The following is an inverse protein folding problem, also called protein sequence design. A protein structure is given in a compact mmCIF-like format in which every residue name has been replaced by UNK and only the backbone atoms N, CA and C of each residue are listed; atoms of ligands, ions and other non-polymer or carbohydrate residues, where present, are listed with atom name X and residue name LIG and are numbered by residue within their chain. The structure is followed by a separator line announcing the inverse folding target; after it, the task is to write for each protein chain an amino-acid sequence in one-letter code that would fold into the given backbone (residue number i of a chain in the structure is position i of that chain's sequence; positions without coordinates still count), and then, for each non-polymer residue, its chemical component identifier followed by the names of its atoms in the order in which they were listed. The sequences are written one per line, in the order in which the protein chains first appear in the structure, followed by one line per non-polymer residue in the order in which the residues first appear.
data_IF_855723072858
#
_entry.id   IF_855723072858
#
_cell.length_a   1.000
_cell.length_b   1.000
_cell.length_c   1.000
_cell.angle_alpha   90.00
_cell.angle_beta   90.00
_cell.angle_gamma   90.00
#
_symmetry.space_group_name_H-M   'P 1'
#
loop_
_entity.id
_entity.type
_entity.pdbx_description
1 polymer ?
#
# COMPACT_ATOMS: atom_id res chain seq x y z
N UNK A 1 6.26 5.25 -12.99
CA UNK A 1 6.80 5.09 -14.44
C UNK A 1 7.85 4.09 -14.82
N UNK A 2 7.90 3.60 -15.72
CA UNK A 2 9.45 2.70 -16.35
C UNK A 2 9.65 1.59 -15.54
N UNK A 3 8.73 0.92 -14.99
CA UNK A 3 8.62 -0.46 -14.44
C UNK A 3 8.33 -1.31 -15.11
N UNK A 4 8.66 -2.41 -15.12
CA UNK A 4 8.33 -3.33 -15.69
C UNK A 4 7.75 -4.87 -14.96
N UNK A 5 6.70 -5.44 -15.41
CA UNK A 5 5.93 -6.50 -15.12
C UNK A 5 6.96 -7.29 -14.53
N UNK A 6 7.93 -7.65 -15.13
CA UNK A 6 8.95 -8.90 -14.76
C UNK A 6 9.61 -8.59 -13.31
N UNK A 7 10.07 -7.15 -13.43
CA UNK A 7 10.72 -6.91 -12.12
C UNK A 7 9.65 -6.70 -10.81
N UNK A 8 8.33 -6.13 -11.55
CA UNK A 8 8.05 -6.05 -9.89
C UNK A 8 7.50 -7.19 -9.62
N UNK A 9 6.86 -8.47 -10.72
CA UNK A 9 6.59 -9.66 -9.82
C UNK A 9 8.33 -10.41 -9.24
N UNK A 10 8.92 -10.41 -9.91
CA UNK A 10 10.17 -10.72 -9.14
C UNK A 10 10.34 -9.76 -7.49
N UNK A 11 9.92 -8.52 -7.45
CA UNK A 11 10.21 -8.32 -6.53
C UNK A 11 9.17 -8.60 -4.99
N UNK A 12 7.49 -8.88 -5.54
CA UNK A 12 6.42 -9.19 -5.10
C UNK A 12 6.67 -10.44 -4.10
N UNK A 13 7.68 -10.72 -5.16
CA UNK A 13 7.84 -12.78 -4.87
C UNK A 13 8.69 -12.86 -3.96
N UNK A 14 9.65 -12.04 -3.46
CA UNK A 14 11.31 -11.96 -2.37
C UNK A 14 10.13 -12.93 -1.45
N UNK A 15 10.89 -14.29 -1.30
CA UNK A 15 10.63 -14.74 -0.07
C UNK A 15 10.69 -13.87 1.18
N UNK A 16 10.00 -14.63 2.23
CA UNK A 16 9.78 -13.63 3.33
C UNK A 16 9.34 -11.97 3.52
N UNK A 17 8.95 -11.38 1.99
CA UNK A 17 8.05 -10.55 2.01
C UNK A 17 6.91 -10.24 2.53
N UNK A 18 6.37 -9.57 3.66
CA UNK A 18 5.67 -9.23 4.05
C UNK A 18 4.43 -8.22 4.23
N UNK A 19 5.22 -7.29 3.61
CA UNK A 19 4.82 -5.83 3.15
C UNK A 19 5.33 -4.93 3.06
N UNK A 20 4.83 -4.03 1.77
CA UNK A 20 5.11 -2.96 0.80
C UNK A 20 4.62 -1.30 0.79
N UNK A 21 5.43 -0.68 0.94
CA UNK A 21 4.56 0.93 1.23
C UNK A 21 4.84 1.33 -0.48
N UNK A 22 3.36 1.24 -1.35
CA UNK A 22 3.43 1.67 -2.88
C UNK A 22 2.91 3.26 -2.75
N UNK A 23 4.32 4.05 -3.11
CA UNK A 23 4.28 5.50 -3.30
C UNK A 23 3.72 5.87 -4.40
N UNK A 24 2.90 6.52 -4.79
CA UNK A 24 1.85 7.21 -5.94
C UNK A 24 1.96 8.43 -5.97
N UNK A 25 1.63 9.23 -7.09
CA UNK A 25 1.73 10.47 -7.48
C UNK A 25 0.06 11.18 -7.09
N UNK A 26 -0.11 12.55 -6.54
CA UNK A 26 -1.15 13.44 -6.27
C UNK A 26 -1.62 12.76 -4.91
N UNK A 27 -2.93 12.12 -5.41
CA UNK A 27 -3.76 11.83 -4.55
C UNK A 27 -3.85 10.65 -4.66
N UNK A 28 -2.93 9.55 -5.21
CA UNK A 28 -3.10 8.39 -4.75
C UNK A 28 -2.97 7.55 -6.46
N UNK A 29 -2.63 8.40 -7.63
CA UNK A 29 -2.35 7.69 -8.70
C UNK A 29 -1.44 6.82 -9.05
N UNK A 30 -1.60 5.56 -9.53
CA UNK A 30 -0.14 5.24 -9.68
C UNK A 30 -0.74 4.60 -11.39
N UNK A 31 0.15 3.09 -11.71
CA UNK A 31 0.15 3.24 -13.41
C UNK A 31 -1.44 2.54 -13.45
N UNK A 32 -1.75 2.97 -15.06
CA UNK A 32 -3.03 2.44 -14.75
C UNK A 32 -3.43 0.76 -15.71
N UNK A 33 -2.24 0.55 -16.46
CA UNK A 33 -1.91 -0.89 -16.77
C UNK A 33 -2.32 -2.00 -15.96
N UNK A 34 -3.12 -3.11 -16.72
CA UNK A 34 -3.86 -4.06 -16.14
C UNK A 34 -3.09 -4.99 -15.52
N UNK A 35 -1.90 -4.98 -15.82
CA UNK A 35 -0.91 -6.08 -15.44
C UNK A 35 0.03 -5.73 -13.77
N UNK A 36 -0.43 -3.97 -14.01
CA UNK A 36 0.24 -3.36 -12.38
C UNK A 36 -0.77 -3.85 -11.48
N UNK A 37 -1.74 -3.85 -11.98
CA UNK A 37 -3.32 -4.64 -10.77
C UNK A 37 -3.52 -5.52 -10.62
N UNK A 38 -3.04 -6.32 -11.82
CA UNK A 38 -3.24 -7.96 -11.47
C UNK A 38 -1.96 -8.51 -10.78
N UNK A 39 -1.47 -7.88 -11.23
CA UNK A 39 0.56 -8.34 -9.90
C UNK A 39 0.43 -7.81 -8.35
N UNK A 40 0.21 -6.78 -8.38
CA UNK A 40 -0.48 -6.36 -7.29
C UNK A 40 -1.38 -7.23 -6.42
N UNK A 41 -3.03 -7.57 -6.99
CA UNK A 41 -4.14 -8.34 -6.61
C UNK A 41 -3.30 -9.82 -6.16
N UNK A 42 -2.86 -10.39 -7.02
CA UNK A 42 -2.18 -11.66 -6.97
C UNK A 42 -1.47 -11.54 -5.42
N UNK A 43 -0.15 -10.95 -5.39
CA UNK A 43 0.65 -10.90 -4.17
C UNK A 43 -0.59 -10.19 -3.04
N UNK A 44 -1.40 -9.74 -3.14
CA UNK A 44 -2.19 -9.90 -2.12
C UNK A 44 -2.71 -10.79 -1.53
N UNK A 45 -3.50 -11.78 -2.60
CA UNK A 45 -4.70 -12.86 -2.62
C UNK A 45 -3.47 -13.55 -1.66
N UNK A 46 -1.92 -13.66 -1.82
CA UNK A 46 -1.16 -14.67 -1.67
C UNK A 46 -0.27 -14.34 0.20
N UNK A 47 -1.35 -13.29 0.35
CA UNK A 47 -1.22 -12.73 1.75
C UNK A 47 -0.74 -11.54 2.11
N UNK A 48 0.33 -10.56 1.22
CA UNK A 48 0.98 -9.42 1.00
C UNK A 48 0.23 -8.52 1.23
N UNK A 49 0.59 -7.35 2.10
CA UNK A 49 0.07 -5.89 2.76
C UNK A 49 0.79 -5.03 1.83
N UNK A 50 -0.29 -4.27 1.32
CA UNK A 50 0.24 -3.22 0.60
C UNK A 50 0.03 -1.78 0.92
N UNK A 51 0.70 -0.63 1.30
CA UNK A 51 0.02 0.41 2.07
C UNK A 51 0.31 1.32 0.94
N UNK A 52 -0.70 2.08 0.54
CA UNK A 52 -0.21 3.02 -0.80
C UNK A 52 -0.66 4.81 0.58
N UNK A 53 1.04 5.45 -0.50
CA UNK A 53 1.27 6.56 0.35
C UNK A 53 1.69 7.13 -0.79
N UNK A 54 1.51 8.62 -0.90
CA UNK A 54 1.52 9.80 -1.91
C UNK A 54 3.31 10.12 -1.98
N UNK A 55 3.63 10.53 -3.00
CA UNK A 55 5.25 10.36 -3.15
C UNK A 55 4.61 12.39 -2.60
N UNK A 56 3.93 13.07 -2.84
CA UNK A 56 3.75 14.07 -2.96
C UNK A 56 3.58 14.67 -1.42
N UNK A 57 5.31 15.32 -1.18
CA UNK A 57 5.24 15.82 0.42
C UNK A 57 3.84 17.06 0.57
N UNK A 58 3.43 16.41 1.70
CA UNK A 58 2.21 17.12 2.55
C UNK A 58 0.77 16.78 1.67
N UNK A 59 1.08 15.93 0.68
CA UNK A 59 -0.11 15.45 0.14
C UNK A 59 -0.66 14.25 0.75
N UNK A 60 -2.44 13.93 0.26
CA UNK A 60 -2.89 13.07 0.62
C UNK A 60 -3.31 12.31 0.06
N UNK A 61 -3.41 10.57 0.11
CA UNK A 61 -4.18 9.64 -0.72
C UNK A 61 -5.68 9.68 -0.54
N UNK A 62 -6.36 9.70 -1.28
CA UNK A 62 -7.90 9.85 -1.83
C UNK A 62 -8.06 8.81 -2.41
N UNK A 63 -8.08 7.69 -2.23
CA UNK A 63 -8.33 6.03 -3.46
C UNK A 63 -9.70 6.32 -3.77
N UNK A 64 -10.91 6.65 -3.25
CA UNK A 64 -12.19 6.91 -3.81
C UNK A 64 -12.42 7.73 -4.71
N UNK A 65 -11.58 8.68 -4.84
CA UNK A 65 -11.86 10.00 -5.92
C UNK A 65 -11.30 9.39 -7.27
N UNK A 66 -10.60 8.38 -7.53
CA UNK A 66 -10.03 8.25 -8.79
C UNK A 66 -10.49 6.49 -9.55
N UNK A 67 -10.53 6.27 -10.63
CA UNK A 67 -10.98 5.19 -10.90
C UNK A 67 -9.44 4.18 -10.58
N UNK A 68 -8.65 4.69 -10.77
CA UNK A 68 -7.21 3.62 -10.37
C UNK A 68 -7.03 3.78 -9.10
N UNK A 69 -7.49 4.66 -7.98
CA UNK A 69 -7.50 4.49 -6.41
C UNK A 69 -8.72 3.24 -6.12
N UNK A 70 -9.94 3.61 -6.83
CA UNK A 70 -10.77 2.61 -6.39
C UNK A 70 -10.64 1.19 -6.95
N UNK A 71 -9.72 1.00 -7.67
CA UNK A 71 -9.49 -0.86 -8.62
C UNK A 71 -8.35 -0.68 -7.42
N UNK A 72 -7.26 -0.34 -6.93
CA UNK A 72 -6.25 -0.16 -5.73
C UNK A 72 -7.28 -0.68 -4.82
N UNK A 73 -8.51 0.09 -4.26
CA UNK A 73 -8.89 -0.13 -3.24
C UNK A 73 -9.57 -1.77 -3.17
N UNK A 74 -10.32 -2.24 -4.54
CA UNK A 74 -11.14 -2.82 -4.11
C UNK A 74 -9.99 -4.43 -4.26
N UNK A 75 -9.06 -4.29 -4.59
CA UNK A 75 -7.76 -5.39 -4.63
C UNK A 75 -7.30 -5.85 -2.90
N UNK A 76 -8.08 -5.06 -2.23
CA UNK A 76 -6.90 -4.81 -0.90
C UNK A 76 -5.80 -3.57 -0.59
N UNK A 77 -5.43 -2.84 -1.78
CA UNK A 77 -4.31 -1.84 -1.30
C UNK A 77 -5.25 -1.00 -0.14
N UNK A 78 -4.22 -0.57 1.16
CA UNK A 78 -4.59 -0.03 1.92
C UNK A 78 -3.99 1.29 1.68
N UNK A 79 -5.28 2.33 2.27
CA UNK A 79 -5.15 3.87 2.13
C UNK A 79 -4.02 4.23 3.09
N UNK A 80 -3.31 5.06 2.88
CA UNK A 80 -2.07 5.37 3.66
C UNK A 80 -2.60 6.93 4.58
N UNK A 81 -3.66 7.52 3.72
CA UNK A 81 -4.24 8.96 4.17
C UNK A 81 -3.05 9.85 3.60
N UNK A 82 -2.68 10.83 4.78
CA UNK A 82 -2.04 11.77 4.55
C UNK A 82 -0.37 11.33 5.40
N UNK A 83 -0.03 10.10 5.82
CA UNK A 83 1.32 9.60 6.11
C UNK A 83 2.38 9.91 5.84
N UNK A 84 3.59 10.45 5.57
CA UNK A 84 4.67 10.14 5.02
C UNK A 84 5.21 8.81 4.83
N UNK A 85 6.17 8.42 3.82
CA UNK A 85 6.54 7.43 3.19
C UNK A 85 7.49 7.02 4.75
N UNK A 86 7.99 7.70 5.67
CA UNK A 86 9.33 7.48 6.32
C UNK A 86 7.77 6.64 7.82
N UNK A 87 6.68 7.56 7.88
CA UNK A 87 5.96 7.09 9.17
C UNK A 87 5.13 5.75 8.25
N UNK A 88 4.70 5.75 7.19
CA UNK A 88 4.28 4.06 6.79
C UNK A 88 5.02 2.96 7.11
N UNK A 89 6.75 3.23 6.45
CA UNK A 89 7.26 2.00 6.44
C UNK A 89 7.51 1.63 8.17
N UNK A 90 7.50 2.59 8.86
CA UNK A 90 8.05 2.49 10.46
C UNK A 90 6.28 1.80 11.04
N UNK A 91 5.30 2.52 10.33
CA UNK A 91 4.30 2.07 11.09
C UNK A 91 3.86 0.05 10.34
N UNK A 92 4.48 0.05 9.21
CA UNK A 92 4.03 -1.32 8.24
C UNK A 92 4.95 -2.17 9.24
N UNK A 93 6.24 -1.80 9.52
CA UNK A 93 7.23 -2.61 10.24
C UNK A 93 6.94 -2.96 11.70
N UNK A 94 6.28 -2.06 12.42
CA UNK A 94 5.90 -2.34 14.02
C UNK A 94 4.83 -3.20 13.88
N UNK A 95 4.11 -2.98 12.93
CA UNK A 95 2.43 -3.80 12.93
C UNK A 95 2.73 -5.07 12.56
N UNK A 96 3.41 -5.40 11.59
CA UNK A 96 3.97 -6.47 11.69
C UNK A 96 4.85 -7.69 12.40
N UNK A 97 5.78 -6.80 12.73
CA UNK A 97 6.70 -7.74 13.97
C UNK A 97 5.91 -7.86 15.36
N UNK A 98 4.57 -7.33 15.17
CA UNK A 98 3.24 -7.98 16.35
C UNK A 98 3.36 -9.19 16.17
N UNK A 99 2.72 -9.92 14.85
CA UNK A 99 2.52 -11.04 14.33
C UNK A 99 1.11 -11.36 14.80
N UNK A 100 0.47 -10.08 14.65
CA UNK A 100 -1.10 -10.65 14.90
C UNK A 100 -1.37 -11.37 13.56
N UNK A 101 -3.19 -11.91 14.25
CA UNK A 101 -3.84 -12.37 12.98
C UNK A 101 -4.28 -11.33 12.07
N UNK A 102 -4.09 -11.64 10.53
CA UNK A 102 -4.70 -10.42 9.58
C UNK A 102 -5.34 -9.66 10.02
N UNK A 103 -6.75 -10.21 9.82
CA UNK A 103 -7.85 -9.04 10.74
C UNK A 103 -7.29 -8.02 11.74
N UNK A 104 -6.61 -8.65 12.67
CA UNK A 104 -5.93 -7.45 13.62
C UNK A 104 -4.81 -6.17 13.38
N UNK A 105 -4.07 -7.22 12.63
CA UNK A 105 -2.83 -6.44 11.74
C UNK A 105 -3.56 -5.42 10.33
N UNK A 106 -4.92 -5.39 10.06
CA UNK A 106 -5.25 -4.84 8.67
C UNK A 106 -5.95 -3.38 9.97
N UNK A 107 -6.30 -3.80 10.92
CA UNK A 107 -7.10 -2.62 11.93
C UNK A 107 -6.38 -1.55 12.35
N UNK A 108 -5.11 -2.61 12.90
CA UNK A 108 -4.07 -1.66 13.43
C UNK A 108 -3.56 -0.45 12.07
N UNK A 109 -3.18 -1.14 11.03
CA UNK A 109 -2.74 -0.07 9.96
C UNK A 109 -3.67 0.87 9.58
N UNK A 110 -5.24 1.05 9.40
CA UNK A 110 -6.12 1.65 9.41
C UNK A 110 -6.47 2.64 10.41
N UNK A 111 -5.86 2.08 11.56
CA UNK A 111 -5.98 3.12 12.57
C UNK A 111 -4.38 3.88 12.69
N UNK A 112 -4.88 5.21 13.38
CA UNK A 112 -3.59 6.07 13.34
C UNK A 112 -3.54 5.68 15.21
N UNK A 113 -1.93 5.11 15.33
CA UNK A 113 -1.76 4.75 16.43
C UNK A 113 -0.85 6.15 17.17
N UNK A 114 -0.23 7.00 16.30
CA UNK A 114 0.73 7.88 17.45
C UNK A 114 0.67 9.32 16.40
N UNK A 115 -0.41 9.63 15.67
CA UNK A 115 -1.01 10.70 15.04
C UNK A 115 -0.66 11.07 13.84
N UNK A 116 0.24 9.69 13.30
CA UNK A 116 0.56 8.99 11.98
C UNK A 116 0.09 10.26 10.99
N UNK A 117 -0.94 10.13 10.90
CA UNK A 117 -2.15 10.38 9.72
C UNK A 117 -3.26 11.19 10.17
N UNK A 118 -3.79 11.97 9.72
CA UNK A 118 -5.38 12.80 9.86
C UNK A 118 -6.60 11.31 9.34
N UNK A 119 -7.26 11.25 10.34
CA UNK A 119 -8.13 10.15 10.08
C UNK A 119 -9.47 11.26 9.68
#
# INVERSE_FOLDING_TARGET
PGIEERTLRAMLSAEGLRGVVLETFGAGNAPTSEWFIRVLEEAIDRGLIVLNVTQCRGGRVMMELYETGLRLQRIGVLCGHDMTTEAAVTKLMYVLGLELPREQTLDLLRTPLKGEFTD
#
